data_IF_674102569905
#
_entry.id   IF_674102569905
#
_cell.length_a   1.000
_cell.length_b   1.000
_cell.length_c   1.000
_cell.angle_alpha   90.00
_cell.angle_beta   90.00
_cell.angle_gamma   90.00
#
_symmetry.space_group_name_H-M   'P 1'
#
loop_
_entity.id
_entity.type
_entity.pdbx_description
1 polymer ?
#
# COMPACT_ATOMS: atom_id res chain seq x y z
N UNK A 1 -27.36 -10.44 33.58
CA UNK A 1 -27.58 -9.89 32.35
C UNK A 1 -28.55 -11.24 31.50
N UNK A 2 -29.28 -11.35 30.72
CA UNK A 2 -30.19 -11.93 30.47
C UNK A 2 -29.62 -12.53 28.88
N UNK A 3 -29.37 -13.95 29.51
CA UNK A 3 -29.60 -15.08 28.08
C UNK A 3 -30.58 -15.21 27.23
N UNK A 4 -30.71 -14.41 26.36
CA UNK A 4 -31.99 -14.77 25.25
C UNK A 4 -32.26 -15.51 24.97
N UNK A 5 -33.26 -16.85 24.22
CA UNK A 5 -32.98 -17.68 23.77
C UNK A 5 -33.24 -17.18 22.30
N UNK A 6 -32.64 -17.28 21.06
CA UNK A 6 -32.10 -16.58 19.97
C UNK A 6 -33.68 -17.90 19.49
N UNK A 7 -34.09 -18.43 18.02
CA UNK A 7 -34.95 -19.26 17.17
C UNK A 7 -36.66 -18.86 17.31
N UNK A 8 -37.25 -18.00 16.26
CA UNK A 8 -37.96 -17.92 15.28
C UNK A 8 -37.69 -16.81 14.53
N UNK A 9 -37.07 -15.80 14.46
CA UNK A 9 -37.31 -14.57 13.57
C UNK A 9 -35.91 -14.20 13.49
N UNK A 10 -35.34 -14.78 12.25
CA UNK A 10 -33.34 -14.23 12.20
C UNK A 10 -33.56 -12.76 12.03
N UNK A 11 -34.71 -12.18 11.06
CA UNK A 11 -34.33 -10.69 10.66
C UNK A 11 -34.43 -10.29 12.05
N UNK A 12 -35.25 -10.58 13.06
CA UNK A 12 -35.18 -9.65 14.25
C UNK A 12 -33.97 -9.89 14.76
N UNK A 13 -32.90 -10.98 14.96
CA UNK A 13 -31.94 -11.56 15.55
C UNK A 13 -30.71 -10.46 15.22
N UNK A 14 -31.00 -10.37 13.67
CA UNK A 14 -30.07 -9.60 13.36
C UNK A 14 -30.07 -7.99 13.76
N UNK A 15 -31.47 -7.63 13.13
CA UNK A 15 -31.57 -5.76 14.25
C UNK A 15 -30.96 -5.76 15.70
N UNK A 16 -31.05 -6.73 16.08
CA UNK A 16 -30.67 -6.78 17.88
C UNK A 16 -29.29 -7.00 17.58
N UNK A 17 -28.90 -7.58 16.79
CA UNK A 17 -27.01 -7.82 16.96
C UNK A 17 -26.94 -6.64 16.53
N UNK A 18 -27.30 -5.15 15.77
CA UNK A 18 -27.38 -3.96 15.42
C UNK A 18 -27.06 -3.43 16.41
N UNK A 19 -28.55 -3.42 17.27
CA UNK A 19 -28.70 -2.54 18.28
C UNK A 19 -27.65 -3.11 19.67
N UNK A 20 -26.88 -4.24 19.95
CA UNK A 20 -26.08 -4.37 20.82
C UNK A 20 -24.66 -4.09 20.51
N UNK A 21 -24.81 -4.05 18.93
CA UNK A 21 -23.10 -3.37 18.44
C UNK A 21 -22.88 -2.05 18.70
N UNK A 22 -23.77 -1.03 19.54
CA UNK A 22 -24.23 0.22 20.07
C UNK A 22 -23.40 0.84 21.32
N UNK A 23 -23.34 -0.59 22.33
CA UNK A 23 -23.29 -0.61 23.54
C UNK A 23 -22.03 -0.02 23.54
N UNK A 24 -21.42 0.38 24.99
CA UNK A 24 -20.36 0.61 25.51
C UNK A 24 -19.23 -0.49 25.25
N UNK A 25 -18.16 -0.78 25.04
CA UNK A 25 -17.49 -1.79 24.82
C UNK A 25 -16.30 -1.84 25.71
N UNK A 26 -16.55 -3.13 26.87
CA UNK A 26 -15.07 -3.51 27.18
C UNK A 26 -14.59 -4.77 26.52
N UNK A 27 -14.00 -5.51 26.67
CA UNK A 27 -12.95 -6.37 26.31
C UNK A 27 -13.93 -8.05 26.45
N UNK A 28 -14.82 -8.07 27.71
CA UNK A 28 -15.62 -9.05 27.74
C UNK A 28 -16.58 -8.77 26.51
N UNK A 29 -17.56 -7.70 26.87
CA UNK A 29 -18.82 -6.97 26.21
C UNK A 29 -18.28 -7.41 24.33
N UNK A 30 -16.82 -7.12 23.87
CA UNK A 30 -16.68 -7.28 22.40
C UNK A 30 -16.35 -9.57 22.33
N UNK A 31 -15.74 -10.05 23.00
CA UNK A 31 -15.89 -11.40 23.22
C UNK A 31 -17.41 -11.99 22.92
N UNK A 32 -17.97 -11.47 24.04
CA UNK A 32 -19.66 -12.13 24.14
C UNK A 32 -20.43 -11.34 22.71
N UNK A 33 -20.16 -10.13 22.24
CA UNK A 33 -20.79 -9.89 21.31
C UNK A 33 -20.39 -11.00 19.86
N UNK A 34 -19.55 -11.25 19.95
CA UNK A 34 -18.63 -11.94 19.07
C UNK A 34 -19.43 -13.79 19.18
N UNK A 35 -19.38 -13.94 20.00
CA UNK A 35 -20.15 -15.28 20.48
C UNK A 35 -21.55 -15.12 19.91
N UNK A 36 -22.23 -14.41 20.34
CA UNK A 36 -23.86 -13.69 19.87
C UNK A 36 -23.92 -13.67 18.49
N UNK A 37 -22.93 -13.15 17.66
CA UNK A 37 -22.71 -13.05 16.14
C UNK A 37 -22.51 -14.45 15.04
N UNK A 38 -21.45 -15.12 16.03
CA UNK A 38 -21.40 -16.92 15.68
C UNK A 38 -22.19 -17.68 15.99
N UNK A 39 -23.05 -17.20 17.16
CA UNK A 39 -24.70 -18.20 17.34
C UNK A 39 -25.79 -17.95 15.92
N UNK A 40 -25.67 -16.64 15.74
CA UNK A 40 -26.52 -16.28 14.51
C UNK A 40 -26.15 -16.77 12.84
N UNK A 41 -24.74 -16.72 13.16
CA UNK A 41 -24.51 -16.43 11.37
C UNK A 41 -23.60 -17.66 11.08
N UNK A 42 -23.03 -18.72 12.09
CA UNK A 42 -22.25 -19.75 12.03
C UNK A 42 -22.97 -20.67 10.66
N UNK A 43 -24.02 -21.23 11.18
CA UNK A 43 -24.84 -21.86 10.35
C UNK A 43 -24.89 -21.32 9.02
N UNK A 44 -25.25 -20.05 8.42
CA UNK A 44 -24.61 -19.69 7.52
C UNK A 44 -23.41 -19.46 6.15
N UNK A 45 -22.70 -19.46 7.57
CA UNK A 45 -21.24 -19.15 6.83
C UNK A 45 -20.98 -20.66 6.78
N UNK A 46 -21.73 -21.69 7.45
CA UNK A 46 -21.00 -23.17 7.07
C UNK A 46 -21.64 -23.63 5.70
N UNK A 47 -22.75 -23.11 5.68
CA UNK A 47 -23.41 -23.49 4.11
C UNK A 47 -22.70 -23.09 3.06
N UNK A 48 -21.77 -22.22 3.52
CA UNK A 48 -21.37 -21.34 2.30
C UNK A 48 -19.67 -20.86 1.56
N UNK A 49 -19.03 -22.27 2.75
CA UNK A 49 -17.73 -22.71 2.85
C UNK A 49 -17.70 -24.01 2.11
N UNK A 50 -16.70 -24.28 1.39
CA UNK A 50 -16.00 -25.41 1.01
C UNK A 50 -15.68 -26.35 2.39
N UNK A 51 -15.35 -27.69 2.04
CA UNK A 51 -15.35 -28.52 2.83
C UNK A 51 -13.36 -28.20 3.38
N UNK A 52 -12.80 -27.48 2.29
CA UNK A 52 -11.41 -27.16 2.49
C UNK A 52 -11.48 -25.68 3.32
N UNK A 53 -12.39 -24.86 3.41
CA UNK A 53 -12.49 -23.58 4.06
C UNK A 53 -13.41 -23.55 5.10
N UNK A 54 -13.93 -24.91 5.39
CA UNK A 54 -14.26 -24.95 6.47
C UNK A 54 -13.29 -25.17 7.85
N UNK A 55 -12.37 -25.91 7.40
CA UNK A 55 -11.21 -26.91 8.26
C UNK A 55 -9.87 -25.34 8.21
N UNK A 56 -10.44 -24.46 7.09
CA UNK A 56 -9.43 -22.93 7.68
C UNK A 56 -9.76 -21.96 8.69
N UNK A 57 -9.47 -22.16 10.01
CA UNK A 57 -9.80 -21.70 11.03
C UNK A 57 -9.56 -19.84 10.89
N UNK A 58 -8.10 -19.90 10.27
CA UNK A 58 -8.16 -18.13 9.66
C UNK A 58 -8.87 -18.04 8.97
N UNK A 59 -9.31 -18.37 8.19
CA UNK A 59 -10.69 -17.67 7.23
C UNK A 59 -12.26 -17.39 7.64
N UNK A 60 -12.08 -18.57 8.71
CA UNK A 60 -13.37 -18.31 8.97
C UNK A 60 -13.27 -17.21 10.52
N UNK A 61 -12.14 -17.35 11.62
CA UNK A 61 -12.24 -15.96 12.03
C UNK A 61 -11.95 -14.42 11.61
N UNK A 62 -11.67 -14.62 10.35
CA UNK A 62 -11.96 -13.63 9.36
C UNK A 62 -12.83 -13.20 9.01
N UNK A 63 -13.89 -14.13 8.93
CA UNK A 63 -15.08 -13.59 8.17
C UNK A 63 -16.01 -13.19 9.52
N UNK A 64 -15.26 -14.10 10.98
CA UNK A 64 -16.94 -13.61 11.97
C UNK A 64 -16.21 -12.13 12.48
N UNK A 65 -14.70 -11.68 11.79
CA UNK A 65 -14.52 -10.40 12.52
C UNK A 65 -14.86 -9.63 11.82
N UNK A 66 -15.01 -9.56 10.50
CA UNK A 66 -15.08 -8.93 9.61
C UNK A 66 -16.74 -8.38 9.42
N UNK A 67 -17.65 -9.98 9.79
CA UNK A 67 -18.99 -9.53 10.08
C UNK A 67 -19.48 -8.81 11.20
N UNK A 68 -18.58 -8.61 12.13
CA UNK A 68 -19.00 -8.30 14.00
C UNK A 68 -18.16 -6.74 13.11
N UNK A 69 -17.34 -6.42 12.36
CA UNK A 69 -17.08 -4.95 11.93
C UNK A 69 -18.37 -4.16 10.81
N UNK A 70 -18.54 -5.03 10.19
CA UNK A 70 -20.09 -4.42 9.35
C UNK A 70 -21.29 -4.36 10.13
N UNK A 71 -21.34 -5.28 11.16
CA UNK A 71 -22.74 -5.12 11.87
C UNK A 71 -22.65 -3.96 13.19
N UNK A 72 -21.34 -3.29 13.27
CA UNK A 72 -20.77 -2.62 14.05
C UNK A 72 -21.09 -1.22 13.22
N UNK A 73 -20.86 -1.33 11.90
CA UNK A 73 -20.93 0.38 10.69
C UNK A 73 -22.11 0.62 10.01
N UNK A 74 -23.49 -0.67 10.76
CA UNK A 74 -24.45 -0.23 10.35
C UNK A 74 -25.42 0.73 10.94
N UNK A 75 -26.22 1.69 10.32
CA UNK A 75 -26.88 2.59 11.04
C UNK A 75 -28.37 1.90 11.18
N UNK A 76 -28.75 2.07 12.31
CA UNK A 76 -29.86 1.58 12.95
C UNK A 76 -30.86 1.24 12.40
N UNK A 77 -31.45 2.50 11.75
CA UNK A 77 -32.76 2.81 10.39
C UNK A 77 -32.68 1.92 9.23
N UNK A 78 -31.38 1.47 9.20
CA UNK A 78 -31.09 0.93 7.95
C UNK A 78 -31.26 -0.04 8.17
N UNK A 79 -32.47 -0.90 7.63
CA UNK A 79 -33.11 -2.64 7.33
C UNK A 79 -32.57 -3.16 6.41
N UNK A 80 -31.56 -2.71 5.96
CA UNK A 80 -31.10 -3.48 4.00
C UNK A 80 -30.50 -4.64 4.72
N UNK A 81 -29.43 -4.25 5.73
CA UNK A 81 -28.82 -5.39 6.09
C UNK A 81 -29.34 -6.94 6.55
N UNK A 82 -30.35 -6.30 7.24
CA UNK A 82 -31.58 -7.78 7.93
C UNK A 82 -32.61 -8.18 6.92
N UNK A 83 -32.83 -7.51 5.63
CA UNK A 83 -33.64 -7.85 4.46
C UNK A 83 -32.84 -8.61 3.51
N UNK A 84 -31.73 -8.07 3.38
CA UNK A 84 -30.99 -8.91 2.47
C UNK A 84 -29.49 -9.95 3.14
N UNK A 85 -29.50 -10.08 4.39
CA UNK A 85 -28.43 -10.49 4.68
C UNK A 85 -27.95 -11.95 4.14
N UNK A 86 -28.18 -12.20 3.43
CA UNK A 86 -27.90 -13.79 2.61
C UNK A 86 -26.84 -13.44 1.67
N UNK A 87 -27.53 -12.55 0.65
CA UNK A 87 -26.36 -11.46 -0.09
C UNK A 87 -25.47 -10.81 0.05
N UNK A 88 -25.67 -10.10 1.34
CA UNK A 88 -24.33 -9.66 2.09
C UNK A 88 -23.55 -10.65 2.65
N UNK A 89 -24.13 -11.19 3.24
CA UNK A 89 -22.95 -12.82 4.00
C UNK A 89 -22.39 -13.02 2.38
N UNK A 90 -22.84 -13.33 1.53
CA UNK A 90 -22.17 -13.79 0.04
C UNK A 90 -20.83 -13.05 -0.61
N UNK A 91 -21.40 -11.40 -0.38
CA UNK A 91 -20.23 -10.99 -0.58
C UNK A 91 -18.98 -10.62 -0.01
N UNK A 92 -19.78 -10.57 1.33
CA UNK A 92 -18.49 -10.78 2.65
C UNK A 92 -17.79 -11.53 2.80
N UNK A 93 -18.02 -12.53 2.48
CA UNK A 93 -17.38 -14.21 2.64
C UNK A 93 -16.08 -14.02 1.43
N UNK A 94 -16.71 -13.74 -0.09
CA UNK A 94 -15.91 -13.37 -0.93
C UNK A 94 -14.78 -12.03 -0.94
N UNK A 95 -15.10 -11.08 -0.41
CA UNK A 95 -14.26 -10.53 0.60
C UNK A 95 -13.07 -10.74 1.34
N UNK A 96 -13.27 -11.68 2.43
CA UNK A 96 -12.86 -12.50 3.18
C UNK A 96 -12.06 -13.45 2.43
N UNK A 97 -11.88 -14.06 1.19
CA UNK A 97 -11.19 -14.99 0.48
C UNK A 97 -10.21 -14.37 -0.17
N UNK A 98 -10.52 -12.53 -0.66
CA UNK A 98 -9.63 -11.83 -1.10
C UNK A 98 -8.89 -11.24 -0.39
N UNK A 99 -9.04 -11.11 1.02
CA UNK A 99 -8.19 -10.71 1.81
C UNK A 99 -7.31 -11.82 2.53
N UNK A 100 -7.28 -13.09 2.71
CA UNK A 100 -6.72 -13.97 2.52
C UNK A 100 -5.73 -14.22 1.36
N UNK A 101 -6.26 -14.31 0.33
CA UNK A 101 -4.68 -14.44 -1.15
C UNK A 101 -4.37 -13.13 -0.70
N UNK A 102 -4.00 -12.18 -0.17
CA UNK A 102 -3.38 -10.91 0.02
C UNK A 102 -2.42 -11.70 0.30
N UNK A 103 -2.14 -12.38 1.65
CA UNK A 103 -1.04 -13.02 2.12
C UNK A 103 0.10 -13.68 1.29
N UNK A 104 -0.58 -14.72 0.28
CA UNK A 104 -0.31 -14.95 -0.64
C UNK A 104 0.55 -14.64 -1.87
N UNK A 105 0.10 -13.40 -2.22
CA UNK A 105 0.47 -12.58 -3.48
C UNK A 105 0.90 -11.21 -3.61
N UNK A 106 1.70 -11.19 -4.43
CA UNK A 106 2.70 -9.77 -4.39
C UNK A 106 1.39 -8.24 -4.26
N UNK A 107 1.52 -7.83 -3.67
CA UNK A 107 0.88 -6.52 -3.26
C UNK A 107 0.48 -6.08 -4.63
N UNK A 108 1.76 -5.84 -5.79
CA UNK A 108 1.63 -5.49 -6.90
C UNK A 108 0.73 -6.50 -7.76
N UNK A 109 0.84 -7.66 -7.46
CA UNK A 109 -0.12 -8.47 -8.98
C UNK A 109 -1.69 -8.40 -8.07
N UNK A 110 -1.47 -8.22 -6.60
CA UNK A 110 -2.91 -8.48 -6.33
C UNK A 110 -3.55 -6.90 -6.19
N UNK A 111 -2.94 -5.99 -6.52
CA UNK A 111 -3.94 -4.74 -6.98
C UNK A 111 -4.17 -4.69 -8.26
N UNK A 112 -3.29 -5.63 -9.47
CA UNK A 112 -3.38 -5.65 -10.24
C UNK A 112 -4.90 -6.45 -11.18
N UNK A 113 -4.76 -7.31 -10.53
CA UNK A 113 -5.81 -8.49 -10.68
C UNK A 113 -7.17 -8.85 -9.56
N UNK A 114 -7.02 -7.59 -9.01
CA UNK A 114 -8.55 -6.97 -7.99
C UNK A 114 -9.51 -6.06 -8.36
N UNK A 115 -10.13 -6.03 -9.39
CA UNK A 115 -10.95 -4.83 -10.35
C UNK A 115 -12.40 -4.96 -9.58
N UNK A 116 -12.86 -5.73 -8.72
CA UNK A 116 -13.37 -5.67 -7.73
C UNK A 116 -12.55 -3.93 -7.01
N UNK A 117 -12.20 -4.34 -6.58
CA UNK A 117 -11.47 -3.20 -5.63
C UNK A 117 -11.21 -2.07 -5.73
N UNK A 118 -10.32 -2.19 -7.26
CA UNK A 118 -10.32 -1.02 -8.23
C UNK A 118 -11.88 -0.26 -8.38
N UNK A 119 -12.84 -0.80 -8.75
CA UNK A 119 -14.45 -0.70 -8.84
C UNK A 119 -14.88 0.09 -7.22
N UNK A 120 -14.59 -0.06 -6.18
CA UNK A 120 -14.53 0.65 -5.07
C UNK A 120 -14.31 1.73 -5.00
N UNK A 121 -13.06 2.00 -5.36
CA UNK A 121 -12.08 3.17 -5.16
C UNK A 121 -12.34 4.57 -6.57
N UNK A 122 -12.69 3.85 -7.72
CA UNK A 122 -13.48 4.54 -8.63
C UNK A 122 -14.91 5.38 -8.40
N UNK A 123 -15.94 4.08 -7.50
CA UNK A 123 -16.78 4.98 -6.58
C UNK A 123 -16.74 5.67 -5.87
N UNK A 124 -15.94 5.95 -5.20
CA UNK A 124 -15.34 7.18 -4.34
C UNK A 124 -15.15 8.50 -4.84
N UNK A 125 -14.09 7.84 -6.12
CA UNK A 125 -14.14 9.46 -7.13
C UNK A 125 -15.17 9.52 -7.56
N UNK A 126 -15.89 9.21 -8.29
CA UNK A 126 -17.58 9.35 -8.65
C UNK A 126 -18.08 10.38 -7.68
N UNK A 127 -18.00 9.89 -6.30
CA UNK A 127 -18.78 10.42 -5.07
C UNK A 127 -18.23 11.62 -5.14
N UNK A 128 -16.80 11.72 -4.75
CA UNK A 128 -16.18 13.54 -4.30
C UNK A 128 -16.42 14.19 -5.70
N UNK A 129 -16.64 13.89 -7.01
CA UNK A 129 -16.86 14.33 -8.07
C UNK A 129 -17.85 15.33 -8.05
N UNK A 130 -19.26 14.40 -8.02
CA UNK A 130 -20.44 15.01 -7.43
C UNK A 130 -20.76 15.69 -6.18
N UNK A 131 -19.72 15.96 -5.41
CA UNK A 131 -20.18 16.49 -4.04
C UNK A 131 -20.87 17.83 -4.33
N UNK A 132 -21.87 18.17 -3.70
CA UNK A 132 -21.99 19.40 -4.10
C UNK A 132 -21.65 20.61 -2.87
N UNK A 133 -20.78 20.33 -2.42
CA UNK A 133 -19.84 21.24 -1.19
C UNK A 133 -18.68 21.37 -2.67
N UNK A 134 -18.38 22.73 -3.07
CA UNK A 134 -16.91 23.05 -3.52
C UNK A 134 -15.52 22.57 -2.60
N UNK A 135 -14.85 21.55 -2.67
CA UNK A 135 -13.74 21.56 -1.70
C UNK A 135 -12.49 21.25 -3.01
N UNK A 136 -11.50 21.34 -2.74
CA UNK A 136 -10.36 21.36 -3.51
C UNK A 136 -10.23 20.00 -4.22
N UNK A 137 -10.59 18.66 -2.96
CA UNK A 137 -10.59 17.36 -3.61
C UNK A 137 -11.62 17.53 -4.74
N UNK A 138 -12.66 17.85 -4.74
CA UNK A 138 -13.70 17.65 -5.90
C UNK A 138 -12.84 18.02 -7.50
N UNK A 139 -12.37 19.91 -6.82
CA UNK A 139 -11.46 19.92 -8.24
C UNK A 139 -10.83 19.26 -8.87
N UNK A 140 -9.87 18.69 -8.24
CA UNK A 140 -8.50 17.83 -8.58
C UNK A 140 -9.38 16.74 -8.91
N UNK A 141 -10.49 15.84 -8.30
CA UNK A 141 -11.26 15.15 -9.06
C UNK A 141 -11.84 15.01 -10.56
N UNK A 142 -12.45 16.30 -10.85
CA UNK A 142 -13.15 17.04 -11.98
C UNK A 142 -11.95 16.70 -12.88
N UNK A 143 -10.86 16.93 -12.86
CA UNK A 143 -10.00 17.52 -13.85
C UNK A 143 -9.32 15.91 -14.48
N UNK A 144 -9.48 14.94 -13.42
CA UNK A 144 -9.53 13.31 -14.28
C UNK A 144 -10.11 12.89 -15.04
N UNK A 145 -9.52 12.44 -16.24
CA UNK A 145 -9.69 11.48 -17.29
C UNK A 145 -10.91 10.12 -16.80
N UNK A 146 -11.64 9.81 -17.53
CA UNK A 146 -11.55 8.13 -17.05
C UNK A 146 -10.39 7.21 -17.25
N UNK A 147 -9.36 7.56 -18.05
CA UNK A 147 -8.39 6.77 -18.16
C UNK A 147 -7.21 6.97 -16.46
N UNK A 148 -6.71 8.33 -16.31
CA UNK A 148 -6.50 8.57 -15.05
C UNK A 148 -7.51 8.32 -13.96
N UNK A 149 -8.87 8.17 -13.85
CA UNK A 149 -9.50 7.36 -12.53
C UNK A 149 -9.00 5.91 -12.60
N UNK A 150 -8.69 5.15 -13.89
CA UNK A 150 -8.30 3.92 -13.90
C UNK A 150 -6.90 3.71 -13.43
N UNK A 151 -5.95 4.26 -13.71
CA UNK A 151 -4.59 4.89 -12.76
C UNK A 151 -4.46 5.18 -11.64
N UNK A 152 -5.71 5.70 -11.15
CA UNK A 152 -5.36 6.11 -9.77
C UNK A 152 -6.30 5.37 -8.79
N UNK A 153 -6.99 4.93 -9.19
CA UNK A 153 -7.98 3.63 -8.57
C UNK A 153 -6.53 2.61 -8.10
N UNK A 154 -6.13 1.59 -9.26
CA UNK A 154 -5.15 0.97 -9.26
C UNK A 154 -3.80 0.99 -8.45
N UNK A 155 -3.21 2.44 -8.45
CA UNK A 155 -2.10 3.24 -7.64
C UNK A 155 -2.54 3.16 -6.26
N UNK A 156 -3.82 3.46 -5.84
CA UNK A 156 -4.34 3.69 -4.53
C UNK A 156 -4.73 2.35 -3.66
N UNK A 157 -4.88 1.66 -4.73
CA UNK A 157 -5.26 0.03 -4.03
C UNK A 157 -3.80 -0.39 -3.91
N UNK A 158 -2.59 0.05 -4.56
CA UNK A 158 -1.30 -0.45 -4.63
C UNK A 158 -0.51 0.21 -3.41
N UNK A 159 -0.98 1.02 -3.44
CA UNK A 159 -0.31 1.53 -1.55
C UNK A 159 -0.56 1.44 -0.42
N UNK A 160 -2.56 0.85 -0.83
CA UNK A 160 -3.06 0.08 0.43
C UNK A 160 -2.44 -0.89 0.74
N UNK A 161 -2.29 -1.55 -0.17
CA UNK A 161 -1.73 -2.82 -0.38
C UNK A 161 -0.92 -3.28 0.23
N UNK A 162 0.43 -2.30 -0.17
CA UNK A 162 1.96 -2.34 0.28
C UNK A 162 1.85 -1.79 1.40
N UNK A 163 0.90 -1.11 1.97
CA UNK A 163 0.81 -0.93 3.61
C UNK A 163 0.43 -2.13 4.89
N UNK A 164 -0.74 -2.71 4.13
CA UNK A 164 -0.88 -3.95 4.62
C UNK A 164 -0.36 -5.17 4.23
N UNK A 165 0.73 -5.52 3.37
CA UNK A 165 1.61 -6.32 3.60
C UNK A 165 2.80 -5.71 4.80
N UNK A 166 3.59 -4.38 4.98
CA UNK A 166 4.34 -4.59 6.03
C UNK A 166 3.50 -5.12 7.51
N UNK A 167 2.33 -4.56 7.18
CA UNK A 167 1.32 -4.99 8.68
C UNK A 167 1.73 -6.72 8.80
N UNK A 168 1.95 -7.45 8.12
CA UNK A 168 1.95 -8.88 7.82
C UNK A 168 0.49 -9.46 8.72
N UNK A 169 1.05 -9.85 10.37
CA UNK A 169 -0.19 -10.11 11.15
C UNK A 169 -1.27 -9.22 11.28
N UNK A 170 -1.27 -7.85 10.84
CA UNK A 170 -2.41 -7.24 11.14
C UNK A 170 -3.77 -7.09 9.83
N UNK A 171 -3.11 -7.90 8.56
CA UNK A 171 -4.12 -7.94 7.86
C UNK A 171 -5.30 -9.04 8.19
N UNK A 172 -5.30 -10.31 8.34
CA UNK A 172 -6.52 -10.52 9.09
C UNK A 172 -7.34 -10.51 10.06
N UNK A 173 -6.60 -9.62 11.09
CA UNK A 173 -7.44 -8.98 12.16
C UNK A 173 -7.73 -8.02 11.99
N UNK A 174 -7.72 -7.05 11.10
CA UNK A 174 -7.79 -5.62 10.78
C UNK A 174 -9.50 -5.68 10.19
N UNK A 175 -10.83 -5.12 10.36
CA UNK A 175 -11.59 -4.95 9.87
C UNK A 175 -11.66 -3.57 8.68
N UNK A 176 -11.33 -4.42 7.49
CA UNK A 176 -11.43 -3.72 6.61
C UNK A 176 -12.39 -3.29 5.55
N UNK A 177 -13.59 -4.22 6.15
CA UNK A 177 -14.79 -3.90 5.02
C UNK A 177 -15.84 -3.00 5.49
N UNK A 178 -16.97 -2.73 4.77
CA UNK A 178 -17.99 -2.33 5.75
C UNK A 178 -19.37 -2.43 4.15
N UNK A 179 -20.76 -1.96 4.88
CA UNK A 179 -21.80 -2.81 4.33
C UNK A 179 -22.25 -1.39 3.68
N UNK A 180 -22.13 -0.50 2.41
CA UNK A 180 -22.67 0.89 2.19
C UNK A 180 -23.33 1.10 0.58
N UNK A 181 -24.70 1.38 0.81
CA UNK A 181 -25.43 1.44 -0.82
C UNK A 181 -25.76 0.26 -1.21
N UNK A 182 -25.67 -0.84 -0.15
CA UNK A 182 -26.07 -2.24 -0.38
C UNK A 182 -25.08 -3.04 -0.71
N UNK A 183 -23.90 -2.95 -0.66
CA UNK A 183 -22.58 -3.62 -1.06
C UNK A 183 -21.13 -3.83 -0.52
N UNK A 184 -20.28 -4.38 0.33
CA UNK A 184 -19.35 -4.81 0.76
C UNK A 184 -18.27 -4.21 0.45
N UNK A 185 -18.06 -3.15 0.64
CA UNK A 185 -16.91 -1.85 0.16
C UNK A 185 -16.04 -1.98 1.05
N UNK A 186 -14.74 -1.70 0.44
CA UNK A 186 -13.55 -1.79 1.51
C UNK A 186 -13.61 -0.33 1.72
N UNK A 187 -13.59 0.04 3.26
CA UNK A 187 -13.55 0.88 4.34
C UNK A 187 -12.78 2.19 3.45
N UNK A 188 -13.57 3.45 3.52
CA UNK A 188 -13.10 4.76 2.43
C UNK A 188 -12.34 5.24 3.58
N UNK A 189 -12.36 5.40 4.71
CA UNK A 189 -11.33 6.15 5.69
C UNK A 189 -10.01 5.55 5.93
N UNK A 190 -9.77 4.54 5.21
CA UNK A 190 -8.61 3.30 5.46
C UNK A 190 -7.89 3.95 4.48
N UNK A 191 -8.41 4.00 3.16
CA UNK A 191 -7.76 4.42 2.07
C UNK A 191 -7.99 5.87 1.43
N UNK A 192 -8.61 6.36 2.26
CA UNK A 192 -8.56 7.97 1.77
C UNK A 192 -7.75 8.51 1.83
N UNK A 193 -6.88 8.69 2.43
CA UNK A 193 -5.23 9.20 2.58
C UNK A 193 -4.23 8.81 1.16
N UNK A 194 -4.45 7.62 0.99
CA UNK A 194 -3.71 7.17 0.22
C UNK A 194 -4.64 7.72 -1.43
N UNK A 195 -6.15 7.61 -1.38
CA UNK A 195 -6.56 8.14 -3.00
C UNK A 195 -5.94 9.88 -2.55
N UNK A 196 -6.46 10.37 -2.01
CA UNK A 196 -6.12 11.93 -2.04
C UNK A 196 -4.18 12.26 -2.60
N UNK A 197 -3.82 11.38 -1.91
CA UNK A 197 -2.33 11.74 -2.20
C UNK A 197 -2.46 11.25 -4.20
N UNK A 198 -3.16 10.17 -4.49
CA UNK A 198 -2.88 9.53 -6.05
C UNK A 198 -3.63 10.68 -6.68
N UNK A 199 -4.59 11.02 -6.67
CA UNK A 199 -5.38 12.32 -6.85
C UNK A 199 -4.41 13.64 -7.16
N UNK A 200 -4.10 14.01 -6.05
CA UNK A 200 -3.32 15.11 -6.23
C UNK A 200 -2.36 15.20 -7.37
N UNK A 201 -1.25 13.75 -6.84
CA UNK A 201 0.08 13.63 -7.72
C UNK A 201 -0.16 13.39 -9.67
N UNK A 202 -1.07 13.04 -9.74
CA UNK A 202 -2.02 12.90 -11.18
C UNK A 202 -1.87 13.64 -11.48
N UNK A 203 -2.89 14.61 -11.09
CA UNK A 203 -3.25 16.00 -11.32
C UNK A 203 -1.86 17.10 -11.30
N UNK A 204 -1.12 16.53 -10.65
CA UNK A 204 -0.10 17.86 -10.72
C UNK A 204 1.31 16.87 -11.82
N UNK A 205 1.14 15.85 -12.23
CA UNK A 205 2.38 15.24 -13.31
C UNK A 205 1.52 15.66 -14.70
N UNK A 206 0.03 16.04 -14.73
CA UNK A 206 -0.41 15.76 -16.45
C UNK A 206 -1.09 16.76 -16.72
N UNK A 207 -1.49 18.15 -15.30
CA UNK A 207 -2.54 19.12 -16.26
C UNK A 207 -2.04 20.11 -15.22
N UNK A 208 -1.40 20.40 -14.06
CA UNK A 208 -1.02 21.67 -13.25
C UNK A 208 -0.01 21.49 -12.43
N UNK A 209 1.00 22.29 -12.44
CA UNK A 209 2.59 22.42 -11.51
C UNK A 209 2.14 23.15 -9.80
N UNK A 210 0.66 24.42 -9.98
CA UNK A 210 0.55 24.32 -8.59
C UNK A 210 -0.31 23.82 -8.09
N UNK A 211 -0.51 22.44 -8.09
CA UNK A 211 -1.04 21.70 -6.68
C UNK A 211 -0.18 20.82 -6.33
N UNK A 212 1.27 21.25 -6.31
CA UNK A 212 2.71 20.96 -5.54
C UNK A 212 1.75 21.22 -4.15
N UNK A 213 0.80 21.97 -3.39
CA UNK A 213 0.32 21.79 -2.28
C UNK A 213 0.06 20.84 -1.74
N UNK A 214 -0.58 19.73 -2.11
CA UNK A 214 -1.04 18.51 -1.69
C UNK A 214 0.30 18.02 -0.90
N UNK A 215 1.92 18.33 -0.61
CA UNK A 215 2.91 18.01 -0.50
C UNK A 215 2.96 18.51 0.88
N UNK A 216 2.27 19.77 1.47
CA UNK A 216 2.31 20.55 2.48
C UNK A 216 1.98 19.88 3.89
N UNK A 217 0.67 18.89 4.05
CA UNK A 217 0.24 18.03 4.93
C UNK A 217 1.42 16.88 4.88
N UNK A 218 2.04 16.75 4.10
CA UNK A 218 2.94 15.50 4.54
C UNK A 218 3.98 15.82 4.84
N UNK A 219 4.82 17.49 4.80
CA UNK A 219 5.98 18.22 5.02
C UNK A 219 5.79 18.70 6.61
N UNK A 220 4.13 18.91 7.26
CA UNK A 220 4.44 18.84 8.38
C UNK A 220 4.36 17.44 9.44
N UNK A 221 4.20 16.17 9.15
CA UNK A 221 4.66 15.16 9.56
C UNK A 221 5.98 14.81 9.29
N UNK A 222 6.64 15.11 8.52
CA UNK A 222 7.73 15.07 8.32
C UNK A 222 9.16 16.16 9.23
N UNK A 223 8.04 17.40 9.62
CA UNK A 223 8.74 18.26 10.36
C UNK A 223 8.53 17.67 12.44
N UNK A 224 7.51 17.12 12.53
CA UNK A 224 6.87 16.61 13.58
C UNK A 224 7.75 15.74 13.36
N UNK A 225 8.03 14.47 13.03
CA UNK A 225 9.23 13.20 12.87
C UNK A 225 10.59 13.90 12.91
N UNK A 226 10.83 14.71 12.28
CA UNK A 226 12.21 15.54 13.07
C UNK A 226 12.46 16.02 13.75
N UNK A 227 11.43 17.02 14.65
CA UNK A 227 11.42 17.40 15.60
C UNK A 227 10.94 16.56 16.42
N UNK A 228 10.59 15.37 17.07
CA UNK A 228 10.76 13.83 17.66
C UNK A 228 11.72 13.44 17.50
N UNK A 229 12.99 13.30 16.65
CA UNK A 229 13.93 12.20 16.30
C UNK A 229 15.01 13.53 17.12
N UNK A 230 15.18 14.86 16.65
CA UNK A 230 16.08 15.49 17.22
C UNK A 230 15.91 15.84 18.49
N UNK A 231 14.79 15.80 19.03
CA UNK A 231 14.89 15.52 21.05
C UNK A 231 14.56 14.93 21.26
N UNK A 232 14.48 13.59 20.96
CA UNK A 232 15.14 12.61 21.62
C UNK A 232 16.86 12.31 21.76
N UNK A 233 17.74 13.19 20.93
CA UNK A 233 18.99 13.06 20.75
C UNK A 233 19.34 14.55 21.64
N UNK A 234 18.57 15.61 21.82
CA UNK A 234 19.11 17.10 22.25
C UNK A 234 18.34 17.22 23.94
N UNK A 235 17.30 16.45 23.78
CA UNK A 235 16.48 16.69 25.10
C UNK A 235 15.40 18.10 24.53
N UNK A 236 16.01 19.37 24.72
CA UNK A 236 15.24 20.50 24.18
C UNK A 236 15.89 20.98 22.94
N UNK A 237 15.07 21.80 22.38
CA UNK A 237 14.93 22.79 20.89
C UNK A 237 15.55 24.00 21.10
N UNK A 238 16.49 24.33 21.05
CA UNK A 238 16.61 25.81 20.94
C UNK A 238 16.47 26.60 19.19
N UNK A 239 16.33 28.07 19.45
CA UNK A 239 15.90 28.63 18.10
C UNK A 239 16.74 28.30 17.23
N UNK A 240 18.19 27.88 17.40
CA UNK A 240 18.65 27.37 15.92
C UNK A 240 18.75 26.04 15.13
N UNK A 241 18.70 24.98 16.46
CA UNK A 241 17.85 23.95 16.14
C UNK A 241 16.83 23.97 15.34
N UNK A 242 15.91 24.80 15.79
CA UNK A 242 14.12 25.05 14.93
C UNK A 242 14.58 25.46 13.57
N UNK A 243 15.68 25.89 13.79
CA UNK A 243 15.86 26.75 11.77
C UNK A 243 16.63 26.06 11.04
N UNK A 244 17.43 25.04 12.07
CA UNK A 244 18.10 23.92 11.14
C UNK A 244 16.49 22.80 10.73
N UNK A 245 15.89 22.87 11.51
CA UNK A 245 14.71 21.86 10.76
C UNK A 245 13.98 22.02 9.85
N UNK A 246 13.60 23.70 10.14
CA UNK A 246 13.03 24.16 8.92
C UNK A 246 13.44 24.02 7.41
N UNK A 247 15.01 24.00 7.65
CA UNK A 247 15.90 23.75 6.43
C UNK A 247 15.89 22.07 5.94
N UNK A 248 15.58 21.17 6.87
CA UNK A 248 15.85 19.94 6.32
C UNK A 248 14.05 19.87 5.61
N UNK A 249 13.26 20.36 5.79
CA UNK A 249 12.07 20.07 5.81
C UNK A 249 11.87 20.99 4.38
N UNK A 250 12.64 22.31 4.39
CA UNK A 250 11.89 22.77 2.79
C UNK A 250 13.31 22.33 1.96
N UNK A 251 14.30 21.51 2.58
CA UNK A 251 15.26 20.79 1.02
C UNK A 251 14.50 19.46 1.18
N UNK A 252 13.78 18.77 1.96
CA UNK A 252 12.63 17.96 1.46
C UNK A 252 11.59 18.26 0.68
N UNK A 253 11.20 19.25 0.90
CA UNK A 253 10.55 19.89 -0.43
C UNK A 253 11.07 19.84 -1.40
N UNK A 254 12.09 20.65 -2.01
CA UNK A 254 12.91 20.94 -3.29
C UNK A 254 13.04 19.57 -3.67
N UNK A 255 13.86 18.94 -3.08
CA UNK A 255 14.50 17.48 -3.85
C UNK A 255 12.81 16.33 -4.04
N UNK A 256 11.88 16.33 -3.49
CA UNK A 256 11.01 15.69 -3.97
C UNK A 256 10.22 16.40 -5.17
N UNK A 257 10.52 17.61 -5.50
CA UNK A 257 9.85 18.44 -6.71
C UNK A 257 10.25 18.58 -7.83
N UNK A 258 12.29 18.16 -7.37
CA UNK A 258 13.04 18.05 -8.38
C UNK A 258 12.62 16.78 -8.96
N UNK A 259 12.62 15.98 -8.17
CA UNK A 259 12.24 14.59 -8.11
C UNK A 259 11.40 14.08 -9.37
N UNK A 260 10.27 14.51 -9.00
CA UNK A 260 8.88 14.67 -9.75
C UNK A 260 9.06 15.77 -11.04
N UNK A 261 10.00 16.35 -11.11
CA UNK A 261 10.05 16.82 -12.40
C UNK A 261 10.67 16.22 -13.65
N UNK A 262 11.89 15.55 -13.00
CA UNK A 262 12.76 14.52 -13.56
C UNK A 262 11.65 13.32 -14.33
N UNK A 263 10.65 13.46 -13.59
CA UNK A 263 9.07 12.05 -14.17
C UNK A 263 8.67 12.54 -14.16
N UNK A 264 8.50 13.84 -14.50
CA UNK A 264 7.35 14.45 -15.88
C UNK A 264 7.36 13.96 -17.03
N UNK A 265 8.46 13.69 -17.93
CA UNK A 265 8.50 13.00 -18.92
C UNK A 265 8.19 11.28 -19.36
N UNK A 266 8.46 10.46 -17.84
CA UNK A 266 7.32 9.32 -18.16
C UNK A 266 6.72 9.02 -16.37
N UNK A 267 5.29 9.80 -16.10
CA UNK A 267 4.83 9.69 -14.92
C UNK A 267 4.20 8.50 -14.99
N UNK A 268 4.04 7.48 -15.75
CA UNK A 268 3.40 6.13 -15.69
C UNK A 268 4.68 5.09 -14.16
N UNK A 269 5.85 6.06 -14.93
CA UNK A 269 7.00 4.72 -13.91
C UNK A 269 7.08 5.54 -12.51
N UNK A 270 6.47 6.55 -12.22
CA UNK A 270 6.61 7.21 -10.85
C UNK A 270 5.27 6.44 -10.10
N UNK A 271 5.33 6.01 -8.90
CA UNK A 271 4.32 5.35 -7.82
C UNK A 271 4.44 5.67 -6.81
N UNK A 272 3.92 6.33 -5.85
CA UNK A 272 4.08 5.88 -4.20
C UNK A 272 3.67 4.65 -4.22
N UNK A 273 4.46 3.44 -3.33
CA UNK A 273 4.33 2.70 -2.82
C UNK A 273 4.02 2.68 -1.42
N UNK A 274 3.90 3.78 -1.16
CA UNK A 274 3.82 4.08 0.49
C UNK A 274 2.85 5.15 0.54
N UNK A 275 2.37 5.94 1.91
CA UNK A 275 2.29 6.92 1.54
C UNK A 275 3.03 8.03 2.04
N UNK A 276 2.49 9.48 1.43
CA UNK A 276 3.74 10.34 0.87
C UNK A 276 4.06 10.72 1.23
N UNK A 277 4.08 10.90 3.25
CA UNK A 277 5.16 11.44 4.22
C UNK A 277 5.80 10.34 4.58
N UNK A 278 5.54 9.01 4.54
CA UNK A 278 6.81 8.07 4.03
C UNK A 278 7.73 7.88 3.52
N UNK A 279 7.73 8.03 2.13
CA UNK A 279 8.51 8.95 1.48
C UNK A 279 9.05 9.89 1.58
N UNK A 280 8.71 10.83 1.70
CA UNK A 280 9.70 12.15 2.37
C UNK A 280 11.01 12.06 3.33
N UNK A 281 10.06 10.61 4.07
CA UNK A 281 10.97 10.67 5.74
C UNK A 281 12.33 10.17 4.78
N UNK A 282 12.07 9.09 3.92
CA UNK A 282 13.23 8.68 3.28
C UNK A 282 14.05 9.72 2.85
N UNK A 283 13.76 11.10 2.47
CA UNK A 283 14.48 11.90 1.94
C UNK A 283 15.91 12.49 3.18
N UNK A 284 14.90 12.11 4.09
CA UNK A 284 16.12 13.18 5.73
C UNK A 284 16.80 12.22 5.56
N UNK A 285 16.39 10.60 6.00
CA UNK A 285 17.16 9.60 6.13
C UNK A 285 18.52 9.62 5.42
N UNK A 286 18.49 9.20 3.58
CA UNK A 286 19.36 9.46 2.71
C UNK A 286 20.21 10.81 2.81
N UNK A 287 20.16 11.65 3.33
CA UNK A 287 20.97 12.92 3.00
C UNK A 287 21.44 13.09 4.83
N UNK A 288 21.24 12.34 5.40
CA UNK A 288 21.61 11.78 7.10
C UNK A 288 21.51 13.59 7.74
N UNK A 289 20.42 14.13 7.22
CA UNK A 289 20.41 15.47 7.27
C UNK A 289 20.06 15.92 8.98
N UNK A 290 20.03 14.74 9.97
CA UNK A 290 19.41 15.06 11.26
C UNK A 290 21.05 15.07 11.76
N UNK A 291 21.68 14.27 11.40
CA UNK A 291 23.06 13.89 11.96
C UNK A 291 23.94 15.22 11.34
N UNK A 292 24.24 15.89 10.44
CA UNK A 292 24.88 17.08 9.99
C UNK A 292 24.20 18.59 10.94
N UNK A 293 22.70 18.08 10.79
CA UNK A 293 22.12 18.97 11.70
C UNK A 293 23.18 19.16 13.22
N UNK A 294 22.69 17.93 13.93
CA UNK A 294 23.78 18.04 15.10
C UNK A 294 24.92 18.51 15.55
N UNK A 295 26.11 18.18 13.97
CA UNK A 295 27.48 18.09 14.18
C UNK A 295 27.77 17.22 14.28
N UNK A 296 26.98 15.71 14.36
CA UNK A 296 27.84 14.66 14.19
C UNK A 296 29.03 14.57 12.99
N UNK A 297 30.05 15.06 12.64
CA UNK A 297 30.46 14.38 11.53
C UNK A 297 31.06 12.84 11.72
N UNK A 298 30.14 12.63 11.41
CA UNK A 298 30.89 11.17 10.60
C UNK A 298 31.82 11.72 9.49
N UNK A 299 32.44 11.16 9.34
CA UNK A 299 33.88 11.48 8.36
C UNK A 299 33.32 10.93 7.25
N UNK A 300 33.24 11.65 6.06
CA UNK A 300 32.68 11.01 4.74
C UNK A 300 33.57 9.89 4.53
N UNK A 301 33.84 8.62 5.06
CA UNK A 301 34.14 7.61 4.49
C UNK A 301 32.92 7.13 3.99
N UNK A 302 32.82 6.56 3.08
CA UNK A 302 32.53 5.43 2.47
C UNK A 302 30.96 4.85 2.79
N UNK A 303 29.65 4.70 2.01
CA UNK A 303 27.92 4.57 2.45
C UNK A 303 27.98 3.19 3.40
N UNK A 304 28.93 2.68 4.38
CA UNK A 304 28.64 1.59 5.09
C UNK A 304 28.89 1.66 6.76
N UNK A 305 28.16 1.81 7.26
CA UNK A 305 28.29 2.06 8.80
C UNK A 305 26.66 2.88 9.84
N UNK A 306 25.97 2.90 9.44
CA UNK A 306 24.89 3.05 10.72
C UNK A 306 23.59 2.50 10.18
N UNK A 307 23.40 1.07 10.49
CA UNK A 307 22.50 0.34 10.79
C UNK A 307 22.81 -0.76 11.70
N UNK A 308 23.58 -0.44 12.55
CA UNK A 308 23.86 -0.76 14.11
C UNK A 308 23.13 0.18 15.25
N UNK A 309 22.00 0.29 14.96
CA UNK A 309 21.21 0.12 16.31
C UNK A 309 19.73 -0.28 15.85
N UNK A 310 19.98 -1.53 16.16
CA UNK A 310 18.38 -2.76 16.27
C UNK A 310 17.14 -2.21 17.19
N UNK A 311 16.39 -1.20 16.17
CA UNK A 311 15.27 -0.62 16.39
C UNK A 311 14.53 0.40 15.50
N UNK A 312 13.83 -0.65 14.50
CA UNK A 312 12.45 -0.12 13.45
C UNK A 312 13.33 -0.03 12.03
N UNK A 313 14.45 -0.43 11.28
CA UNK A 313 14.26 -0.68 9.80
C UNK A 313 14.59 -1.84 9.54
N UNK A 314 14.97 -2.82 10.05
CA UNK A 314 15.04 -4.21 9.52
C UNK A 314 14.29 -5.13 9.16
N UNK A 315 12.97 -4.96 9.44
CA UNK A 315 11.80 -5.65 8.77
C UNK A 315 11.06 -5.35 7.16
N UNK A 316 12.30 -4.08 6.44
CA UNK A 316 12.10 -4.61 4.87
C UNK A 316 12.99 -4.99 4.53
N UNK A 317 11.88 -6.06 3.24
CA UNK A 317 12.22 -6.76 1.84
C UNK A 317 13.81 -7.11 2.02
N UNK A 318 13.61 -8.31 2.80
CA UNK A 318 14.87 -9.47 2.14
C UNK A 318 15.65 -9.20 0.78
N UNK A 319 16.31 -8.51 0.50
CA UNK A 319 17.73 -8.65 -0.48
C UNK A 319 18.93 -9.42 0.73
N UNK A 320 18.63 -10.36 0.76
CA UNK A 320 19.80 -11.37 0.57
C UNK A 320 20.64 -11.03 -0.73
N UNK A 321 21.92 -10.49 -0.31
CA UNK A 321 23.30 -10.49 -0.61
C UNK A 321 24.40 -11.25 0.59
N UNK A 322 24.48 -12.56 1.09
CA UNK A 322 24.62 -13.06 2.12
C UNK A 322 26.17 -12.82 2.09
N UNK A 323 26.87 -12.85 3.61
CA UNK A 323 28.17 -11.68 4.22
C UNK A 323 29.00 -13.13 2.85
N UNK A 324 29.72 -12.50 2.21
CA UNK A 324 30.64 -12.77 1.23
C UNK A 324 31.69 -12.39 1.35
N UNK A 325 32.65 -13.05 1.81
CA UNK A 325 34.20 -13.10 2.17
C UNK A 325 34.62 -11.37 1.71
N UNK A 326 35.88 -11.46 2.07
CA UNK A 326 36.49 -9.87 1.18
C UNK A 326 36.45 -10.50 -0.16
N UNK A 327 37.24 -11.68 0.06
CA UNK A 327 37.69 -12.13 -1.58
C UNK A 327 36.31 -12.42 -2.49
N UNK A 328 35.17 -12.94 -1.88
CA UNK A 328 33.67 -13.07 -2.52
C UNK A 328 33.13 -11.56 -2.82
N UNK A 329 33.29 -10.38 -2.11
CA UNK A 329 32.96 -8.79 -2.61
C UNK A 329 34.05 -8.52 -3.56
N UNK A 330 34.91 -8.66 -3.68
CA UNK A 330 35.83 -8.77 -5.06
C UNK A 330 35.19 -9.69 -6.01
N UNK A 331 35.19 -10.85 -6.26
CA UNK A 331 34.72 -11.77 -7.10
C UNK A 331 32.91 -10.91 -7.40
N UNK A 332 32.02 -11.18 -6.32
CA UNK A 332 30.73 -10.10 -6.85
C UNK A 332 31.16 -8.69 -7.42
N UNK A 333 31.89 -7.65 -7.24
CA UNK A 333 32.38 -6.91 -8.06
C UNK A 333 32.52 -7.22 -9.44
N UNK A 334 33.45 -8.22 -9.73
CA UNK A 334 33.87 -8.62 -11.07
C UNK A 334 32.79 -9.20 -11.82
N UNK A 335 32.02 -10.32 -11.01
CA UNK A 335 30.61 -10.80 -11.18
C UNK A 335 29.68 -9.33 -11.89
N UNK A 336 29.36 -8.34 -11.35
CA UNK A 336 28.69 -7.01 -11.49
C UNK A 336 29.67 -6.42 -12.56
N UNK A 337 30.77 -6.17 -13.35
CA UNK A 337 31.40 -5.65 -14.37
C UNK A 337 30.90 -6.49 -15.56
N UNK A 338 30.94 -7.78 -15.25
CA UNK A 338 31.10 -8.91 -16.14
C UNK A 338 29.38 -9.10 -17.04
N UNK A 339 28.95 -8.82 -16.04
CA UNK A 339 26.75 -8.57 -16.44
C UNK A 339 27.00 -7.43 -16.65
N UNK A 340 27.46 -6.10 -15.98
CA UNK A 340 27.54 -4.69 -16.96
C UNK A 340 28.30 -4.87 -18.36
N UNK A 341 29.06 -5.82 -18.61
CA UNK A 341 29.93 -6.00 -19.61
C UNK A 341 28.75 -6.48 -20.95
N UNK A 342 28.49 -7.20 -20.47
CA UNK A 342 27.53 -8.26 -21.12
C UNK A 342 25.66 -8.07 -21.33
N UNK A 343 25.72 -6.84 -20.43
CA UNK A 343 24.59 -6.02 -20.62
C UNK A 343 24.29 -5.29 -21.92
N UNK A 344 25.52 -4.60 -22.12
CA UNK A 344 26.17 -3.75 -22.87
C UNK A 344 26.46 -3.95 -24.29
N UNK A 345 26.57 -5.47 -24.48
CA UNK A 345 26.85 -6.24 -25.76
C UNK A 345 25.86 -7.05 -26.39
N UNK A 346 24.66 -7.27 -25.08
CA UNK A 346 22.96 -7.48 -25.53
C UNK A 346 22.62 -6.25 -26.29
N UNK A 347 21.87 -6.47 -27.40
CA UNK A 347 21.63 -5.39 -28.56
C UNK A 347 20.62 -4.29 -27.86
N UNK A 348 20.60 -3.17 -27.96
CA UNK A 348 20.08 -2.16 -27.56
C UNK A 348 18.65 -2.67 -26.93
N UNK A 349 17.65 -3.00 -27.89
CA UNK A 349 16.60 -3.41 -27.23
C UNK A 349 16.66 -4.29 -25.62
N UNK A 350 17.75 -5.53 -26.05
CA UNK A 350 17.42 -6.57 -24.82
C UNK A 350 18.43 -5.66 -23.58
N UNK A 351 18.87 -4.63 -23.50
CA UNK A 351 19.65 -4.15 -22.62
C UNK A 351 18.20 -3.18 -21.88
N UNK A 352 17.33 -2.50 -22.66
CA UNK A 352 16.80 -1.44 -22.54
C UNK A 352 15.59 -2.48 -21.50
N UNK A 353 14.89 -3.22 -22.32
CA UNK A 353 14.13 -4.53 -21.09
C UNK A 353 14.36 -4.71 -20.20
N UNK A 354 15.11 -5.08 -20.52
CA UNK A 354 16.19 -5.80 -18.92
C UNK A 354 16.31 -4.85 -17.43
N UNK A 355 17.12 -3.66 -18.33
CA UNK A 355 17.48 -2.37 -17.21
C UNK A 355 16.03 -1.76 -16.68
N UNK A 356 15.06 -1.71 -17.75
CA UNK A 356 13.74 -0.98 -17.52
C UNK A 356 12.90 -2.09 -16.50
N UNK A 357 13.28 -3.23 -16.81
CA UNK A 357 12.10 -4.11 -15.90
C UNK A 357 13.01 -4.30 -14.40
N UNK A 358 14.44 -4.23 -14.15
CA UNK A 358 14.70 -4.15 -12.65
C UNK A 358 15.70 -2.85 -12.84
N UNK A 359 15.18 -1.87 -13.23
CA UNK A 359 15.37 -0.30 -12.68
C UNK A 359 16.09 0.28 -11.67
N UNK A 360 17.37 0.68 -11.83
CA UNK A 360 18.42 0.64 -10.36
C UNK A 360 17.82 1.37 -9.28
N UNK A 361 16.67 2.17 -9.47
CA UNK A 361 16.09 2.72 -8.22
C UNK A 361 14.94 2.33 -7.89
N UNK A 362 14.82 0.93 -8.06
CA UNK A 362 13.64 0.09 -7.52
C UNK A 362 13.75 -0.91 -6.56
N UNK A 363 12.98 -1.39 -5.37
CA UNK A 363 13.30 -1.95 -4.48
C UNK A 363 12.57 -3.95 -5.26
N UNK A 364 11.83 -3.77 -6.25
CA UNK A 364 10.97 -4.82 -7.44
C UNK A 364 11.14 -4.69 -8.80
N UNK A 365 11.05 -5.92 -9.32
CA UNK A 365 10.88 -5.65 -10.77
C UNK A 365 9.67 -5.39 -11.34
N UNK A 366 9.89 -4.27 -12.45
CA UNK A 366 8.68 -3.41 -13.34
C UNK A 366 7.71 -4.51 -13.85
N UNK A 367 6.40 -4.83 -13.85
CA UNK A 367 5.40 -6.01 -14.12
C UNK A 367 5.61 -5.53 -15.98
N UNK A 368 5.34 -6.57 -16.40
CA UNK A 368 5.37 -6.73 -18.23
C UNK A 368 4.31 -5.92 -18.98
N UNK A 369 3.43 -5.71 -17.99
CA UNK A 369 2.43 -5.16 -18.68
C UNK A 369 2.29 -3.73 -18.34
N UNK A 370 3.65 -2.78 -17.69
CA UNK A 370 3.64 -1.37 -17.80
C UNK A 370 4.85 -1.47 -18.84
N UNK A 371 5.88 -2.29 -19.00
CA UNK A 371 6.70 -2.47 -19.92
C UNK A 371 6.54 -2.90 -21.16
N UNK A 372 5.26 -3.27 -21.18
CA UNK A 372 4.76 -3.33 -23.11
C UNK A 372 4.29 -1.81 -23.59
N UNK A 373 3.34 -1.53 -22.85
CA UNK A 373 3.06 -0.19 -22.78
C UNK A 373 4.19 0.80 -23.77
N UNK A 374 5.37 0.63 -22.86
CA UNK A 374 6.94 1.46 -23.44
C UNK A 374 6.74 0.97 -25.10
N UNK A 375 7.35 -0.24 -24.99
CA UNK A 375 7.60 -0.77 -26.32
C UNK A 375 6.75 -0.89 -27.28
N UNK A 376 5.38 -0.78 -27.47
CA UNK A 376 4.24 -0.78 -28.16
C UNK A 376 4.03 -2.49 -28.65
N UNK A 377 4.17 -3.54 -27.53
CA UNK A 377 4.16 -5.11 -27.83
C UNK A 377 3.57 -5.28 -26.50
N UNK A 378 2.73 -6.63 -26.85
CA UNK A 378 2.07 -7.57 -25.83
C UNK A 378 2.92 -7.45 -24.44
N UNK A 379 2.06 -8.05 -23.42
CA UNK A 379 3.06 -8.23 -21.93
C UNK A 379 4.08 -9.33 -22.23
N UNK A 380 2.56 -10.59 -22.87
CA UNK A 380 3.10 -11.54 -23.35
C UNK A 380 4.29 -12.05 -24.47
N UNK A 381 4.42 -11.45 -25.51
CA UNK A 381 5.57 -11.05 -26.18
C UNK A 381 6.33 -9.99 -25.79
N UNK A 382 6.33 -9.68 -24.57
CA UNK A 382 7.63 -8.79 -24.25
C UNK A 382 8.36 -9.75 -23.30
N UNK A 383 7.30 -10.12 -22.07
CA UNK A 383 8.12 -11.26 -21.56
C UNK A 383 8.48 -12.44 -22.03
N UNK A 384 7.85 -13.35 -23.15
CA UNK A 384 9.05 -14.08 -24.11
C UNK A 384 10.04 -13.30 -24.04
N UNK A 385 10.17 -12.56 -24.92
CA UNK A 385 11.16 -11.57 -24.97
C UNK A 385 12.66 -11.57 -24.14
N UNK A 386 11.83 -11.16 -23.05
CA UNK A 386 12.96 -10.98 -21.58
C UNK A 386 13.02 -12.15 -21.37
N UNK A 387 12.81 -13.02 -21.07
CA UNK A 387 13.14 -14.53 -20.87
C UNK A 387 14.28 -15.28 -22.39
N UNK A 388 13.90 -14.51 -23.22
CA UNK A 388 15.26 -14.90 -24.51
C UNK A 388 16.25 -13.88 -24.21
N UNK A 389 16.22 -12.88 -23.93
CA UNK A 389 17.22 -11.67 -23.34
C UNK A 389 18.11 -12.27 -22.26
N UNK A 390 17.41 -12.97 -21.23
CA UNK A 390 18.14 -13.53 -19.91
C UNK A 390 18.86 -14.28 -20.21
N UNK A 391 18.16 -15.09 -20.78
CA UNK A 391 18.99 -16.71 -21.68
C UNK A 391 19.82 -16.45 -22.60
N UNK A 392 20.26 -14.93 -23.18
CA UNK A 392 21.36 -14.56 -23.87
C UNK A 392 22.39 -14.10 -23.12
N UNK A 393 21.74 -13.13 -22.08
CA UNK A 393 22.58 -12.68 -21.08
C UNK A 393 23.22 -13.67 -19.80
N UNK A 394 22.40 -15.17 -19.90
CA UNK A 394 23.21 -16.12 -19.11
C UNK A 394 24.15 -16.66 -19.50
N UNK A 395 24.02 -17.05 -21.29
CA UNK A 395 25.31 -18.02 -22.30
C UNK A 395 26.12 -16.71 -22.25
N UNK A 396 26.21 -15.77 -22.58
CA UNK A 396 27.45 -14.86 -22.25
C UNK A 396 27.83 -14.61 -20.97
N UNK A 397 27.52 -14.65 -19.90
CA UNK A 397 27.99 -14.66 -18.82
C UNK A 397 28.85 -16.16 -17.95
N UNK A 398 28.38 -17.64 -18.90
CA UNK A 398 28.98 -18.41 -19.05
C UNK A 398 29.66 -18.40 -19.88
N UNK A 399 30.24 -17.90 -20.92
CA UNK A 399 31.05 -17.89 -21.96
C UNK A 399 32.23 -17.08 -21.81
N UNK A 400 31.95 -16.03 -20.47
CA UNK A 400 32.99 -15.53 -20.64
C UNK A 400 33.43 -15.38 -18.98
N UNK A 401 33.31 -16.80 -18.20
CA UNK A 401 33.80 -16.75 -16.85
C UNK A 401 34.55 -18.56 -17.16
#
# INVERSE_FOLDING_TARGET
MSTFSFFSNRKKDIVRLIEQSRLPVDDASTLHFAQQVSHVFDPLIVSRLTKAEYVDEPLQQTILSELCGVLETQPLIDSYFADHYKTVLDELIEACRWKKRIEDIPYIEMAQISVQRQTDIQLWMTQIRERPEADHLRRLTRMLTEYDQQAVAYRTLRVFLAGLHKQKQGILSSRLFWLRDGRIELRFSLVRQCLFEQIALRVYFFYTTTEAAFIEESLIKVKHWVVDEVRKRVGRIGPELEEGINDIVSQVKIDFINKCQRKKAEPETFYLDAQLATYLFAFVKRSFAIDKLLGNQREEAEEEGILNDEGDLSQVIDWQEGVVDAMEREYVEEQKQKVRHCLRMLGEKCHEIITRHFNDDFSEPVPFQTLAFAFGESAKTLESRFYSCMEKLKKMIHETL
#
